data_IF_752269481378
#
_entry.id   IF_752269481378
#
_cell.length_a   1.000
_cell.length_b   1.000
_cell.length_c   1.000
_cell.angle_alpha   90.00
_cell.angle_beta   90.00
_cell.angle_gamma   90.00
#
_symmetry.space_group_name_H-M   'P 1'
#
loop_
_entity.id
_entity.type
_entity.pdbx_description
1 polymer ?
#
# COMPACT_ATOMS: atom_id res chain seq x y z
N UNK A 1 8.92 16.16 -1.26
CA UNK A 1 8.66 16.18 -2.68
C UNK A 1 8.75 15.04 -2.90
N UNK A 2 7.44 14.91 -3.51
CA UNK A 2 7.25 14.77 -4.98
C UNK A 2 7.80 15.31 -6.18
N UNK A 3 9.61 15.73 -5.94
CA UNK A 3 9.83 16.41 -6.37
C UNK A 3 9.03 15.86 -8.03
N UNK A 4 8.49 16.79 -9.26
CA UNK A 4 8.41 15.97 -10.27
C UNK A 4 9.27 15.18 -10.87
N UNK A 5 8.61 13.98 -10.89
CA UNK A 5 9.66 12.86 -11.33
C UNK A 5 8.84 12.76 -12.89
N UNK A 6 9.64 12.80 -14.04
CA UNK A 6 9.17 13.40 -15.23
C UNK A 6 8.74 14.30 -15.48
N UNK A 7 7.41 14.52 -16.22
CA UNK A 7 6.37 15.39 -16.29
C UNK A 7 5.30 16.01 -15.53
N UNK A 8 5.65 15.86 -14.49
CA UNK A 8 4.74 16.21 -13.01
C UNK A 8 4.91 17.66 -12.39
N UNK A 9 4.36 18.68 -12.27
CA UNK A 9 4.12 20.06 -12.30
C UNK A 9 3.96 20.25 -10.72
N UNK A 10 4.04 19.07 -9.90
CA UNK A 10 3.36 19.32 -8.33
C UNK A 10 4.45 19.19 -7.61
N UNK A 11 4.18 19.95 -6.63
CA UNK A 11 4.82 20.48 -5.18
C UNK A 11 4.49 19.03 -4.24
N UNK A 12 5.44 19.18 -3.33
CA UNK A 12 5.23 18.14 -2.13
C UNK A 12 4.47 18.36 -1.23
N UNK A 13 3.00 17.96 -0.85
CA UNK A 13 2.01 18.06 -0.22
C UNK A 13 2.02 17.49 1.22
N UNK A 14 3.39 17.24 1.55
CA UNK A 14 3.37 16.31 2.67
C UNK A 14 2.48 14.98 2.98
N UNK A 15 1.40 14.48 2.20
CA UNK A 15 0.42 13.72 2.43
C UNK A 15 -1.28 13.94 2.51
N UNK A 16 -1.07 15.27 2.18
CA UNK A 16 -2.54 16.10 2.39
C UNK A 16 -2.77 16.56 0.94
N UNK A 17 -1.98 17.25 0.23
CA UNK A 17 -2.34 17.65 -0.80
C UNK A 17 -2.10 16.49 -2.04
N UNK A 18 -1.08 15.41 -1.93
CA UNK A 18 -1.19 14.17 -2.43
C UNK A 18 -2.60 13.65 -2.40
N UNK A 19 -3.82 14.17 -1.88
CA UNK A 19 -5.34 13.50 -2.34
C UNK A 19 -6.09 13.98 -3.75
N UNK A 20 -5.14 14.83 -4.34
CA UNK A 20 -5.23 15.14 -5.47
C UNK A 20 -5.21 14.40 -6.50
N UNK A 21 -3.93 13.31 -6.45
CA UNK A 21 -3.15 12.34 -6.89
C UNK A 21 -4.29 11.47 -7.18
N UNK A 22 -4.49 11.05 -5.81
CA UNK A 22 -5.67 9.15 -5.60
C UNK A 22 -6.96 9.86 -6.19
N UNK A 23 -7.49 10.86 -6.04
CA UNK A 23 -8.71 11.37 -6.37
C UNK A 23 -8.74 11.38 -7.90
N UNK A 24 -7.56 11.88 -9.10
CA UNK A 24 -7.73 11.82 -10.67
C UNK A 24 -8.07 10.20 -10.63
N UNK A 25 -6.90 9.58 -9.81
CA UNK A 25 -6.57 8.18 -10.05
C UNK A 25 -7.77 7.40 -9.87
N UNK A 26 -8.88 7.84 -9.26
CA UNK A 26 -9.87 7.01 -8.53
C UNK A 26 -11.16 7.37 -9.73
N UNK A 27 -11.27 9.02 -10.68
CA UNK A 27 -11.61 9.84 -11.30
C UNK A 27 -11.44 8.35 -12.59
N UNK A 28 -10.07 8.18 -12.79
CA UNK A 28 -9.61 7.42 -14.38
C UNK A 28 -9.78 6.16 -13.92
N UNK A 29 -10.17 5.82 -13.26
CA UNK A 29 -10.82 3.90 -13.06
C UNK A 29 -12.33 4.04 -13.40
N UNK A 30 -12.71 5.17 -12.39
CA UNK A 30 -14.57 5.32 -12.77
C UNK A 30 -15.03 5.23 -14.11
N UNK A 31 -14.64 6.58 -14.77
CA UNK A 31 -14.65 6.98 -16.22
C UNK A 31 -14.04 6.22 -17.16
N UNK A 32 -13.24 4.97 -16.98
CA UNK A 32 -12.99 3.12 -17.45
C UNK A 32 -14.05 2.78 -17.41
N UNK A 33 -14.91 2.64 -16.13
CA UNK A 33 -16.19 1.53 -16.26
C UNK A 33 -15.59 0.27 -15.28
N UNK A 34 -14.30 0.43 -15.43
CA UNK A 34 -13.90 -0.74 -14.54
C UNK A 34 -14.14 -1.05 -12.74
N UNK A 35 -14.14 -2.21 -12.68
CA UNK A 35 -14.44 -2.31 -10.85
C UNK A 35 -13.97 -1.92 -10.08
N UNK A 36 -14.44 -1.95 -8.72
CA UNK A 36 -13.45 -1.30 -7.70
C UNK A 36 -12.40 -1.50 -7.73
N UNK A 37 -11.31 -0.78 -7.68
CA UNK A 37 -10.03 -1.77 -7.40
C UNK A 37 -9.36 -1.37 -6.13
N UNK A 38 -8.16 -2.60 -6.29
CA UNK A 38 -7.50 -2.19 -4.94
C UNK A 38 -6.56 -0.88 -4.55
N UNK A 39 -6.04 -0.71 -3.65
CA UNK A 39 -5.36 0.50 -3.34
C UNK A 39 -4.04 -0.23 -2.78
N UNK A 40 -2.89 0.22 -3.47
CA UNK A 40 -1.43 -0.26 -3.03
C UNK A 40 -0.50 0.94 -2.81
N UNK A 41 -0.55 1.32 -1.98
CA UNK A 41 0.52 2.04 -1.26
C UNK A 41 1.98 1.82 -1.29
N UNK A 42 2.89 2.09 -1.36
CA UNK A 42 4.69 2.07 -0.63
C UNK A 42 5.04 3.12 -0.05
N UNK A 43 5.49 3.04 0.92
CA UNK A 43 6.35 3.87 1.86
C UNK A 43 5.39 5.18 2.40
N UNK A 44 5.79 6.04 1.90
CA UNK A 44 4.95 7.69 1.92
C UNK A 44 3.72 7.37 1.24
N UNK A 45 3.23 6.71 0.20
CA UNK A 45 2.12 6.04 -0.50
C UNK A 45 1.11 5.30 0.31
N UNK A 46 1.44 5.27 1.53
CA UNK A 46 0.28 4.10 2.16
C UNK A 46 0.19 5.45 3.49
N UNK A 47 0.37 6.03 3.49
CA UNK A 47 0.42 7.43 4.27
C UNK A 47 -0.76 8.16 3.74
N UNK A 48 -0.60 8.68 2.51
CA UNK A 48 -1.38 9.05 1.50
C UNK A 48 -2.96 8.51 1.60
N UNK A 49 -2.54 6.86 0.92
CA UNK A 49 -3.70 6.00 1.70
C UNK A 49 -4.60 5.90 2.71
N UNK A 50 -4.00 5.46 3.91
CA UNK A 50 -4.82 5.92 5.10
C UNK A 50 -5.14 7.27 5.33
N UNK A 51 -4.79 8.45 5.05
CA UNK A 51 -5.44 9.63 5.42
C UNK A 51 -6.78 9.65 4.23
N UNK A 52 -6.23 9.41 3.07
CA UNK A 52 -7.40 9.91 2.00
C UNK A 52 -8.30 8.86 1.54
N UNK A 53 -8.17 7.94 1.17
CA UNK A 53 -7.95 6.20 0.53
C UNK A 53 -9.49 5.74 1.18
N UNK A 54 -9.81 5.78 2.25
CA UNK A 54 -11.04 5.25 3.28
C UNK A 54 -12.64 5.39 2.40
N UNK A 55 -12.69 7.07 2.42
CA UNK A 55 -13.86 7.18 1.36
C UNK A 55 -13.68 6.72 -0.24
N UNK A 56 -12.95 6.46 -0.69
CA UNK A 56 -12.97 5.88 -2.08
C UNK A 56 -13.62 4.07 -1.97
N UNK A 57 -14.56 4.43 -3.27
CA UNK A 57 -14.92 3.03 -3.71
C UNK A 57 -13.77 1.54 -3.76
N UNK A 58 -12.96 1.32 -3.39
CA UNK A 58 -12.00 0.37 -3.38
C UNK A 58 -12.96 -1.39 -3.03
N UNK A 59 -11.99 -2.45 -3.33
CA UNK A 59 -12.51 -3.52 -2.99
C UNK A 59 -11.19 -3.98 -2.15
N UNK A 60 -10.42 -3.02 -1.81
CA UNK A 60 -9.27 -3.55 -0.53
C UNK A 60 -7.81 -2.53 -0.41
N UNK A 61 -7.00 -2.92 0.33
CA UNK A 61 -5.99 -1.91 0.33
C UNK A 61 -4.52 -3.33 0.95
N UNK A 62 -3.61 -2.76 0.57
CA UNK A 62 -2.25 -2.82 0.63
C UNK A 62 -1.46 -2.19 1.07
N UNK A 63 -0.42 -1.96 2.18
CA UNK A 63 0.30 -0.79 2.71
C UNK A 63 1.50 -1.55 2.66
N UNK A 64 2.72 -1.30 2.08
CA UNK A 64 3.76 -2.22 1.46
C UNK A 64 4.75 -0.51 2.71
N UNK A 65 5.68 -1.64 3.64
CA UNK A 65 6.32 -0.74 4.21
C UNK A 65 5.61 0.85 5.30
N UNK A 66 4.92 0.45 5.57
CA UNK A 66 4.22 1.53 6.11
C UNK A 66 4.92 2.40 7.35
N UNK A 67 5.46 3.21 7.53
CA UNK A 67 6.26 4.30 7.77
C UNK A 67 5.67 5.18 9.25
N UNK A 68 4.49 5.47 8.72
CA UNK A 68 3.50 5.96 9.87
C UNK A 68 3.92 7.00 10.70
N UNK A 69 4.52 8.31 9.73
CA UNK A 69 5.21 9.49 10.06
C UNK A 69 4.39 10.54 10.40
N UNK A 70 3.50 10.63 9.13
CA UNK A 70 2.21 11.36 8.86
C UNK A 70 1.28 11.11 9.10
N UNK A 71 0.93 9.95 9.64
CA UNK A 71 -0.34 9.49 10.18
C UNK A 71 -0.91 9.12 11.84
N UNK A 72 -1.80 10.02 11.69
CA UNK A 72 -1.81 9.99 13.12
C UNK A 72 -2.75 8.37 13.79
N UNK A 73 -3.25 8.33 14.71
CA UNK A 73 -3.45 7.28 15.18
C UNK A 73 -5.05 7.35 15.03
N UNK A 74 -5.50 8.40 14.95
CA UNK A 74 -6.62 9.09 14.28
C UNK A 74 -7.65 8.14 12.88
N UNK A 75 -6.35 8.51 12.05
CA UNK A 75 -6.15 8.20 10.56
C UNK A 75 -6.27 6.71 10.16
N UNK A 76 -5.68 5.99 11.62
CA UNK A 76 -5.89 4.57 11.21
C UNK A 76 -6.94 4.34 11.73
N UNK A 77 -7.37 4.59 13.04
CA UNK A 77 -8.70 4.22 13.81
C UNK A 77 -9.90 4.49 12.45
N UNK A 78 -10.18 5.41 11.60
CA UNK A 78 -10.96 5.76 10.59
C UNK A 78 -10.77 4.11 9.71
N UNK A 79 -10.02 3.28 9.45
CA UNK A 79 -10.09 2.20 9.07
C UNK A 79 -10.97 1.11 9.77
N UNK A 80 -10.99 1.14 10.92
CA UNK A 80 -11.22 0.19 11.94
C UNK A 80 -12.56 -0.18 11.12
N UNK A 81 -13.71 -0.05 10.54
CA UNK A 81 -14.95 -0.51 9.88
C UNK A 81 -15.07 -0.72 8.52
N UNK A 82 -13.84 -0.74 8.11
CA UNK A 82 -13.85 -0.74 6.58
C UNK A 82 -14.37 -2.40 6.28
N UNK A 83 -15.09 -2.49 5.33
CA UNK A 83 -15.78 -3.54 5.47
C UNK A 83 -15.42 -4.22 3.75
N UNK A 84 -13.73 -3.86 3.32
CA UNK A 84 -12.94 -4.94 2.62
C UNK A 84 -11.90 -5.22 3.36
N UNK A 85 -10.74 -6.07 2.72
CA UNK A 85 -9.67 -6.23 3.09
C UNK A 85 -8.73 -5.53 2.82
N UNK A 86 -8.10 -5.25 4.05
CA UNK A 86 -6.66 -4.66 4.30
C UNK A 86 -5.89 -5.34 5.21
N UNK A 87 -4.39 -5.36 4.39
CA UNK A 87 -3.16 -5.80 5.03
C UNK A 87 -2.15 -4.95 4.63
N UNK A 88 -1.35 -4.87 6.03
CA UNK A 88 0.30 -4.03 5.95
C UNK A 88 1.41 -4.94 5.98
N UNK A 89 2.22 -5.06 4.71
CA UNK A 89 3.87 -6.14 4.98
C UNK A 89 4.69 -4.99 5.23
N UNK A 90 5.06 -5.95 6.34
CA UNK A 90 6.11 -4.55 7.59
C UNK A 90 7.34 -5.61 7.34
N UNK A 91 8.19 -5.27 6.56
CA UNK A 91 9.61 -5.56 6.61
C UNK A 91 10.33 -6.00 7.88
N UNK A 92 10.61 -6.91 8.05
CA UNK A 92 11.25 -6.99 9.46
C UNK A 92 12.33 -6.24 9.77
N UNK A 93 13.44 -6.09 9.01
CA UNK A 93 14.38 -5.10 8.79
C UNK A 93 14.18 -3.69 8.70
N UNK A 94 13.03 -3.43 8.64
CA UNK A 94 12.72 -1.70 8.21
C UNK A 94 13.15 -0.82 9.05
N UNK A 95 13.89 -0.14 8.71
CA UNK A 95 14.49 1.58 9.09
C UNK A 95 13.74 1.89 10.17
N UNK A 96 12.03 2.27 9.46
CA UNK A 96 11.26 3.14 10.10
C UNK A 96 9.87 2.80 11.07
N UNK A 97 9.66 1.37 10.71
CA UNK A 97 8.34 0.66 11.33
C UNK A 97 9.13 -0.78 11.32
N UNK A 98 9.27 -1.57 12.32
CA UNK A 98 9.29 -2.65 12.31
C UNK A 98 7.84 -3.50 12.66
N UNK A 99 7.65 -4.93 12.10
CA UNK A 99 6.47 -5.61 12.68
C UNK A 99 5.99 -5.63 13.94
N UNK A 100 6.77 -5.52 15.20
CA UNK A 100 6.01 -5.45 16.87
C UNK A 100 5.67 -4.13 17.14
N UNK A 101 6.19 -3.05 16.39
CA UNK A 101 5.68 -1.34 16.33
C UNK A 101 4.36 -1.39 15.83
N UNK A 102 4.69 -1.82 14.45
CA UNK A 102 3.65 -2.23 13.13
C UNK A 102 2.22 -2.51 13.59
N UNK A 103 2.29 -3.55 14.90
CA UNK A 103 1.09 -3.94 15.53
C UNK A 103 0.32 -3.37 16.25
N UNK A 104 1.52 -2.70 17.29
CA UNK A 104 1.06 -2.02 18.74
C UNK A 104 0.46 -0.68 17.75
N UNK A 105 0.78 -0.05 16.62
CA UNK A 105 -0.11 1.19 15.93
C UNK A 105 -1.37 0.86 15.23
N UNK A 106 -1.24 -0.24 14.64
CA UNK A 106 -2.31 -0.30 13.79
C UNK A 106 -3.19 -1.11 14.94
N UNK A 107 -3.00 -1.71 16.35
CA UNK A 107 -4.00 -2.22 17.15
C UNK A 107 -5.87 -1.11 17.29
N UNK A 108 -5.47 -0.11 16.85
CA UNK A 108 -6.73 0.82 16.57
C UNK A 108 -7.54 0.61 15.52
N UNK A 109 -7.18 -0.31 14.86
CA UNK A 109 -7.78 -1.02 13.40
C UNK A 109 -8.02 -2.34 13.55
N UNK A 110 -8.22 -3.42 14.34
CA UNK A 110 -8.10 -4.66 14.25
C UNK A 110 -8.44 -5.02 12.92
N UNK A 111 -8.63 -4.46 12.06
CA UNK A 111 -9.29 -5.45 10.88
C UNK A 111 -7.90 -5.19 9.70
N UNK A 112 -7.26 -4.61 10.21
CA UNK A 112 -5.80 -4.41 9.12
C UNK A 112 -5.06 -5.61 9.91
N UNK A 113 -4.46 -6.63 9.10
CA UNK A 113 -3.89 -7.60 9.18
C UNK A 113 -2.55 -6.92 8.83
N UNK A 114 -1.69 -7.36 10.17
CA UNK A 114 -0.08 -7.09 10.23
C UNK A 114 0.57 -8.10 9.53
N UNK A 115 1.23 -8.36 8.38
CA UNK A 115 1.97 -9.56 8.19
C UNK A 115 3.83 -8.66 8.08
N UNK A 116 4.36 -9.70 9.21
CA UNK A 116 5.53 -9.56 9.04
C UNK A 116 6.59 -9.97 8.31
N UNK A 117 7.48 -9.36 7.29
CA UNK A 117 8.30 -10.63 6.30
C UNK A 117 9.70 -10.45 6.90
N UNK A 118 10.20 -11.90 6.81
CA UNK A 118 11.48 -12.34 7.59
C UNK A 118 12.52 -11.52 6.48
N UNK A 119 13.35 -11.09 7.05
CA UNK A 119 14.74 -10.67 6.31
C UNK A 119 14.34 -9.35 5.00
N UNK A 120 13.25 -9.04 5.07
CA UNK A 120 13.31 -8.09 4.54
C UNK A 120 13.21 -6.49 5.17
N UNK A 121 13.97 -5.58 3.96
CA UNK A 121 13.97 -4.36 4.36
C UNK A 121 13.40 -3.50 3.74
N UNK A 122 12.79 -2.08 3.86
CA UNK A 122 11.71 -1.54 3.21
C UNK A 122 11.91 -1.14 1.91
N UNK A 123 13.08 -1.00 1.24
CA UNK A 123 13.04 -0.98 -0.29
C UNK A 123 12.51 -2.29 -1.50
N UNK A 124 12.49 -3.42 -0.35
CA UNK A 124 12.17 -4.85 -1.24
C UNK A 124 13.48 -5.08 -1.92
N UNK A 125 14.66 -4.99 -1.77
CA UNK A 125 15.47 -4.93 -2.85
C UNK A 125 16.76 -6.45 -2.56
N UNK A 126 16.29 -6.42 -4.29
CA UNK A 126 16.97 -8.33 -4.30
C UNK A 126 15.97 -9.46 -4.72
N UNK A 127 16.34 -10.02 -5.47
CA UNK A 127 14.87 -11.31 -6.56
C UNK A 127 14.66 -11.64 -5.44
N UNK A 128 14.77 -12.08 -3.75
CA UNK A 128 14.10 -13.53 -2.99
C UNK A 128 12.57 -12.29 -2.07
N UNK A 129 13.09 -10.69 -2.15
CA UNK A 129 12.32 -9.59 -1.55
C UNK A 129 11.49 -9.16 -2.41
N UNK A 130 11.53 -9.28 -3.83
CA UNK A 130 10.81 -8.27 -4.31
C UNK A 130 9.54 -9.85 -5.35
N UNK A 131 10.49 -11.57 -5.14
CA UNK A 131 9.42 -12.53 -5.65
C UNK A 131 8.94 -12.51 -4.20
N UNK A 132 9.02 -12.22 -2.78
CA UNK A 132 8.18 -12.27 -1.71
C UNK A 132 6.93 -11.72 -1.75
N UNK A 133 7.27 -10.24 -1.84
CA UNK A 133 6.18 -8.81 -1.61
C UNK A 133 5.08 -9.49 -3.13
N UNK A 134 6.01 -9.74 -4.22
CA UNK A 134 4.97 -9.43 -5.07
C UNK A 134 3.90 -10.85 -5.10
N UNK A 135 4.45 -12.02 -4.67
CA UNK A 135 3.77 -12.63 -4.27
C UNK A 135 2.77 -12.92 -3.13
N UNK A 136 2.98 -12.18 -1.89
CA UNK A 136 1.96 -11.61 -1.14
C UNK A 136 0.59 -10.68 -1.59
N UNK A 137 1.29 -9.41 -2.30
CA UNK A 137 0.46 -9.14 -3.33
C UNK A 137 -0.45 -9.88 -4.62
N UNK A 138 -0.01 -10.37 -5.06
CA UNK A 138 -0.59 -11.53 -5.94
C UNK A 138 -1.43 -12.59 -4.91
N UNK A 139 -1.15 -12.81 -3.82
CA UNK A 139 -2.05 -13.98 -3.48
C UNK A 139 -3.64 -13.22 -2.84
N UNK A 140 -3.41 -12.02 -2.64
CA UNK A 140 -4.45 -10.79 -2.11
C UNK A 140 -5.24 -10.68 -3.10
N UNK A 141 -4.90 -10.35 -4.40
CA UNK A 141 -5.50 -10.00 -5.90
C UNK A 141 -5.90 -10.84 -6.60
N UNK A 142 -5.25 -11.71 -7.11
CA UNK A 142 -5.56 -12.88 -8.01
C UNK A 142 -4.84 -14.27 -7.56
N UNK A 143 -5.16 -14.95 -6.20
CA UNK A 143 -4.25 -15.93 -6.49
C UNK A 143 -4.18 -17.00 -6.95
N UNK A 144 -5.44 -16.95 -8.22
CA UNK A 144 -5.33 -18.29 -9.26
C UNK A 144 -4.10 -18.14 -10.21
N UNK A 145 -3.26 -16.52 -10.31
CA UNK A 145 -1.96 -16.36 -10.95
C UNK A 145 -0.34 -17.18 -10.45
N UNK A 146 -0.83 -17.55 -8.90
CA UNK A 146 0.21 -18.41 -8.17
C UNK A 146 0.62 -19.78 -8.90
N UNK A 147 1.49 -20.39 -9.07
CA UNK A 147 2.83 -19.23 -8.72
C UNK A 147 3.20 -18.54 -9.34
N UNK A 148 4.30 -17.58 -9.02
CA UNK A 148 4.55 -16.28 -9.96
C UNK A 148 5.60 -17.05 -10.92
N UNK A 149 5.44 -16.78 -12.43
CA UNK A 149 6.70 -17.18 -13.13
C UNK A 149 7.96 -16.97 -12.58
N UNK A 150 9.50 -17.80 -12.70
CA UNK A 150 10.35 -17.63 -12.33
C UNK A 150 11.19 -16.77 -13.22
N UNK A 151 10.80 -16.97 -14.16
CA UNK A 151 11.62 -15.95 -15.34
C UNK A 151 10.54 -14.99 -16.18
N UNK A 152 10.67 -13.88 -16.08
CA UNK A 152 9.92 -13.01 -16.94
C UNK A 152 10.15 -13.15 -18.58
N UNK A 153 9.14 -13.76 -19.10
CA UNK A 153 9.14 -14.20 -20.63
C UNK A 153 8.52 -12.46 -20.95
N UNK A 154 8.97 -11.90 -21.81
CA UNK A 154 8.13 -10.62 -22.64
C UNK A 154 6.95 -11.75 -23.28
N UNK A 155 5.66 -11.73 -22.70
CA UNK A 155 4.43 -11.66 -23.43
C UNK A 155 4.58 -11.19 -24.87
N UNK A 156 4.00 -11.80 -26.08
CA UNK A 156 4.08 -11.44 -27.35
C UNK A 156 3.07 -10.12 -27.37
#
# INVERSE_FOLDING_TARGET
TTSPRGTSDGEFGHGDDERHDLDAAMAFVQARGLPAPWLLGWSFGTEVLLKHGRAAPIAGAILLSPPLHRTSDAEVAAWADAPFPIVALVPELDDYLQPTAARERFAVAPNIEVVGVEGAKHLWVGEEQTSRVLTEVVARLNPAALPLPAVWNDAP
#
